data_IF_970043620610
#
_entry.id   IF_970043620610
#
_cell.length_a   1.000
_cell.length_b   1.000
_cell.length_c   1.000
_cell.angle_alpha   90.00
_cell.angle_beta   90.00
_cell.angle_gamma   90.00
#
_symmetry.space_group_name_H-M   'P 1'
#
loop_
_entity.id
_entity.type
_entity.pdbx_description
1 polymer ?
#
# COMPACT_ATOMS: atom_id res chain seq x y z
N UNK A 1 16.56 -16.03 -9.55
CA UNK A 1 16.96 -16.53 -7.95
C UNK A 1 16.60 -17.73 -7.10
N UNK A 2 17.44 -17.82 -6.69
CA UNK A 2 17.51 -19.51 -5.76
C UNK A 2 16.45 -19.18 -4.96
N UNK A 3 16.26 -20.58 -4.92
CA UNK A 3 15.25 -21.42 -3.16
C UNK A 3 16.35 -21.07 -2.18
N UNK A 4 15.56 -21.44 -0.95
CA UNK A 4 16.48 -21.76 0.49
C UNK A 4 17.52 -23.25 -0.14
N UNK A 5 17.02 -24.09 -1.15
CA UNK A 5 17.54 -25.43 -1.01
C UNK A 5 18.53 -24.93 -2.07
N UNK A 6 19.24 -24.08 -2.59
CA UNK A 6 20.04 -23.63 -3.66
C UNK A 6 19.71 -23.53 -4.86
N UNK A 7 18.23 -24.11 -5.42
CA UNK A 7 18.04 -24.62 -6.84
C UNK A 7 17.55 -23.26 -7.65
N UNK A 8 17.64 -23.15 -8.73
CA UNK A 8 17.03 -21.98 -9.36
C UNK A 8 15.74 -22.15 -9.56
N UNK A 9 15.15 -20.74 -9.30
CA UNK A 9 13.68 -21.00 -9.96
C UNK A 9 13.69 -20.87 -11.70
N UNK A 10 12.96 -21.74 -12.36
CA UNK A 10 12.46 -21.64 -13.58
C UNK A 10 10.93 -21.23 -14.28
N UNK A 11 10.83 -19.98 -13.74
CA UNK A 11 9.47 -19.52 -14.07
C UNK A 11 9.17 -18.31 -13.28
N UNK A 12 8.64 -17.52 -13.63
CA UNK A 12 8.06 -16.06 -12.67
C UNK A 12 6.63 -16.47 -11.75
N UNK A 13 6.41 -17.30 -11.37
CA UNK A 13 5.17 -17.85 -10.57
C UNK A 13 6.77 -18.06 -9.36
N UNK A 14 7.38 -19.12 -10.09
CA UNK A 14 8.25 -19.17 -8.44
C UNK A 14 8.94 -18.76 -8.12
N UNK A 15 9.36 -17.40 -8.85
CA UNK A 15 10.55 -16.65 -8.38
C UNK A 15 9.52 -15.29 -7.65
N UNK A 16 7.88 -15.16 -8.18
CA UNK A 16 7.44 -14.70 -7.06
C UNK A 16 7.30 -15.32 -5.70
N UNK A 17 7.02 -16.66 -5.53
CA UNK A 17 6.36 -17.11 -4.91
C UNK A 17 7.77 -16.74 -3.53
N UNK A 18 9.02 -16.97 -3.91
CA UNK A 18 10.15 -17.20 -3.44
C UNK A 18 10.32 -15.81 -2.31
N UNK A 19 10.09 -14.38 -3.42
CA UNK A 19 10.06 -13.39 -3.30
C UNK A 19 9.07 -12.81 -2.15
N UNK A 20 7.60 -13.19 -2.05
CA UNK A 20 6.57 -12.96 -1.08
C UNK A 20 7.35 -13.74 -0.02
N UNK A 21 7.72 -14.73 -0.36
CA UNK A 21 7.76 -15.83 1.12
C UNK A 21 9.29 -14.99 1.68
N UNK A 22 10.04 -14.20 0.92
CA UNK A 22 11.48 -13.51 1.80
C UNK A 22 11.28 -12.45 2.13
N UNK A 23 9.53 -11.93 1.46
CA UNK A 23 9.74 -10.32 2.13
C UNK A 23 8.33 -10.23 3.03
N UNK A 24 7.59 -11.06 3.04
CA UNK A 24 6.13 -10.68 3.85
C UNK A 24 6.51 -12.23 4.74
N UNK A 25 6.17 -12.01 5.74
CA UNK A 25 5.70 -13.02 7.25
C UNK A 25 4.90 -14.06 6.70
N UNK A 26 4.94 -15.17 6.44
CA UNK A 26 3.85 -16.44 6.39
C UNK A 26 2.83 -16.02 7.71
N UNK A 27 1.61 -15.71 6.87
CA UNK A 27 0.71 -16.08 7.56
C UNK A 27 0.06 -17.43 8.17
N UNK A 28 0.68 -17.75 9.48
CA UNK A 28 0.20 -19.18 9.77
C UNK A 28 -0.95 -19.48 9.99
N UNK A 29 -2.45 -18.41 9.89
CA UNK A 29 -3.75 -18.38 10.09
C UNK A 29 -4.50 -17.17 9.16
N UNK A 30 -5.36 -17.67 8.05
CA UNK A 30 -6.07 -16.61 7.25
C UNK A 30 -6.77 -16.60 8.94
N UNK A 31 -6.51 -15.06 9.06
CA UNK A 31 -7.83 -14.11 9.66
C UNK A 31 -8.90 -14.57 9.07
N UNK A 32 -10.46 -14.62 9.82
CA UNK A 32 -11.31 -13.93 9.22
C UNK A 32 -11.59 -12.32 9.54
N UNK A 33 -11.44 -11.32 8.69
CA UNK A 33 -10.91 -10.06 8.87
C UNK A 33 -12.62 -9.98 8.88
N UNK A 34 -13.64 -10.13 10.09
CA UNK A 34 -14.70 -9.37 10.93
C UNK A 34 -14.53 -7.66 10.52
N UNK A 35 -15.21 -7.11 9.65
CA UNK A 35 -15.19 -5.50 9.40
C UNK A 35 -16.11 -5.26 10.92
N UNK A 36 -15.12 -4.51 12.04
CA UNK A 36 -15.51 -4.00 13.52
C UNK A 36 -15.41 -2.41 12.63
N UNK A 37 -16.80 -1.70 13.15
CA UNK A 37 -16.79 0.14 12.85
C UNK A 37 -17.95 0.02 13.57
N UNK A 38 -18.28 1.38 13.95
CA UNK A 38 -17.09 2.60 14.15
C UNK A 38 -16.36 2.32 14.79
N UNK A 39 -15.00 3.00 14.91
CA UNK A 39 -13.91 3.69 15.21
C UNK A 39 -14.17 3.90 17.10
N UNK A 40 -14.23 2.90 17.90
CA UNK A 40 -14.68 3.42 19.05
C UNK A 40 -14.06 4.64 19.74
N UNK A 41 -12.62 4.56 19.59
CA UNK A 41 -11.60 5.57 19.87
C UNK A 41 -11.64 6.99 19.40
N UNK A 42 -11.94 6.96 17.65
CA UNK A 42 -11.73 8.12 17.32
C UNK A 42 -12.22 9.48 17.83
N UNK A 43 -11.39 10.13 18.84
CA UNK A 43 -11.88 11.57 19.38
C UNK A 43 -11.25 12.68 18.59
N UNK A 44 -10.79 12.01 17.64
CA UNK A 44 -9.93 13.66 16.26
C UNK A 44 -11.21 13.90 15.46
N UNK A 45 -10.95 15.25 15.35
CA UNK A 45 -11.58 15.71 13.80
C UNK A 45 -11.30 15.64 12.76
N UNK A 46 -11.88 14.85 11.29
CA UNK A 46 -11.48 14.73 9.84
C UNK A 46 -12.05 16.10 9.29
N UNK A 47 -11.44 16.73 9.05
CA UNK A 47 -11.83 18.22 8.70
C UNK A 47 -10.73 18.33 6.92
N UNK A 48 -11.41 19.46 6.85
CA UNK A 48 -10.40 19.69 5.14
C UNK A 48 -9.26 19.97 5.48
N UNK A 49 -8.60 20.72 6.98
CA UNK A 49 -7.25 20.87 6.99
C UNK A 49 -6.36 20.24 7.18
N UNK A 50 -6.99 19.04 8.23
CA UNK A 50 -6.26 17.87 8.49
C UNK A 50 -6.06 17.05 7.15
N UNK A 51 -6.96 16.96 6.36
CA UNK A 51 -6.66 15.80 5.23
C UNK A 51 -5.82 16.64 4.11
N UNK A 52 -6.44 17.94 4.19
CA UNK A 52 -5.45 18.89 3.29
C UNK A 52 -3.82 18.51 3.60
N UNK A 53 -3.61 19.09 4.72
CA UNK A 53 -2.65 19.00 5.65
C UNK A 53 -1.88 17.71 5.39
N UNK A 54 -2.09 16.68 5.36
CA UNK A 54 -2.26 14.69 5.22
C UNK A 54 -1.34 14.68 3.65
N UNK A 55 -2.30 15.25 2.59
CA UNK A 55 -2.08 15.47 1.35
C UNK A 55 -0.97 15.64 1.07
N UNK A 56 -0.65 16.71 1.77
CA UNK A 56 0.49 17.81 1.36
C UNK A 56 1.62 17.63 1.44
N UNK A 57 2.10 16.84 2.86
CA UNK A 57 3.01 16.46 3.38
C UNK A 57 3.87 15.25 2.84
N UNK A 58 2.73 14.34 2.08
CA UNK A 58 3.38 13.28 0.76
C UNK A 58 3.73 13.90 -0.54
N UNK A 59 4.97 13.56 -0.84
CA UNK A 59 5.73 13.90 -2.15
C UNK A 59 4.83 13.23 -2.94
N UNK A 60 4.79 14.31 -3.79
CA UNK A 60 4.27 14.14 -5.19
C UNK A 60 4.51 13.49 -5.87
N UNK A 61 5.44 12.99 -6.51
CA UNK A 61 6.36 11.61 -7.08
C UNK A 61 6.36 10.18 -6.47
N UNK A 62 5.48 9.95 -5.16
CA UNK A 62 5.18 8.82 -4.81
C UNK A 62 4.28 8.00 -5.95
N UNK A 63 5.07 6.87 -6.03
CA UNK A 63 4.03 5.89 -6.91
C UNK A 63 2.63 5.89 -6.45
N UNK A 64 1.71 5.94 -7.41
CA UNK A 64 0.19 5.76 -6.97
C UNK A 64 -0.21 4.22 -7.28
N UNK A 65 -0.68 3.82 -6.08
CA UNK A 65 -1.96 2.69 -5.70
C UNK A 65 -2.25 2.05 -7.36
N UNK A 66 -2.78 1.20 -7.04
CA UNK A 66 -3.43 0.54 -8.07
C UNK A 66 -4.40 1.02 -9.30
N UNK A 67 -5.32 1.96 -8.25
CA UNK A 67 -6.01 2.88 -8.79
C UNK A 67 -5.63 3.82 -9.64
N UNK A 68 -4.28 4.20 -10.31
CA UNK A 68 -3.33 5.38 -10.47
C UNK A 68 -3.60 6.49 -10.12
N UNK A 69 -4.31 6.82 -8.54
CA UNK A 69 -4.41 8.27 -8.12
C UNK A 69 -3.07 8.86 -7.64
N UNK A 70 -2.67 9.55 -7.96
CA UNK A 70 -1.17 10.40 -7.69
C UNK A 70 -1.62 11.26 -6.70
N UNK A 71 -0.54 11.43 -5.81
CA UNK A 71 -0.56 12.60 -4.71
C UNK A 71 -0.87 13.68 -5.86
N UNK A 72 0.20 14.07 -6.50
CA UNK A 72 0.26 15.49 -7.84
C UNK A 72 -1.80 15.58 -7.76
N UNK A 73 -2.20 14.32 -8.87
CA UNK A 73 -3.52 14.36 -9.07
C UNK A 73 -4.56 15.35 -8.04
N UNK A 74 -4.27 14.40 -6.73
CA UNK A 74 -5.13 14.91 -5.71
C UNK A 74 -5.06 16.52 -5.02
N UNK A 75 -3.69 17.00 -5.51
CA UNK A 75 -3.62 18.41 -4.78
C UNK A 75 -4.28 19.31 -6.04
N UNK A 76 -4.14 18.92 -7.51
CA UNK A 76 -4.66 19.13 -8.60
C UNK A 76 -5.98 19.66 -8.33
N UNK A 77 -6.93 18.60 -8.07
CA UNK A 77 -8.20 18.28 -7.93
C UNK A 77 -9.02 19.10 -6.81
N UNK A 78 -7.84 19.20 -5.50
CA UNK A 78 -8.27 19.95 -4.43
C UNK A 78 -9.07 20.58 -4.59
N UNK A 79 -8.99 21.75 -5.89
CA UNK A 79 -10.24 22.70 -5.52
C UNK A 79 -11.78 22.73 -5.76
N UNK A 80 -11.57 21.31 -6.28
CA UNK A 80 -12.88 21.08 -7.16
C UNK A 80 -13.51 19.92 -6.44
N UNK A 81 -12.79 19.01 -5.82
CA UNK A 81 -12.93 17.74 -5.33
C UNK A 81 -12.53 17.77 -3.85
N UNK A 82 -11.98 18.83 -2.72
CA UNK A 82 -11.88 18.57 -1.43
C UNK A 82 -12.73 18.61 -0.63
N UNK A 83 -13.77 18.64 -0.62
CA UNK A 83 -15.19 18.39 0.05
C UNK A 83 -15.92 16.73 -0.14
N UNK A 84 -15.44 16.32 -1.29
CA UNK A 84 -15.77 14.70 -2.09
C UNK A 84 -14.86 14.34 -0.87
N UNK A 85 -13.07 14.70 -1.42
CA UNK A 85 -12.64 14.24 -0.42
C UNK A 85 -12.00 13.89 1.07
N UNK A 86 -12.58 15.19 1.54
CA UNK A 86 -12.80 15.04 2.65
C UNK A 86 -13.69 14.35 3.56
N UNK A 87 -14.78 14.14 2.71
CA UNK A 87 -16.14 13.19 3.16
C UNK A 87 -15.84 12.09 3.58
N UNK A 88 -14.98 11.23 1.92
CA UNK A 88 -14.43 10.20 1.87
C UNK A 88 -13.25 9.56 3.33
N UNK A 89 -12.64 10.74 3.11
CA UNK A 89 -11.48 10.17 4.27
C UNK A 89 -12.52 10.25 5.99
N UNK A 90 -13.40 11.06 6.21
CA UNK A 90 -14.25 10.88 7.14
C UNK A 90 -15.18 9.78 7.45
N UNK A 91 -15.95 9.57 6.21
CA UNK A 91 -16.27 8.62 6.06
C UNK A 91 -15.79 6.66 6.85
N UNK A 92 -14.41 6.69 5.93
CA UNK A 92 -13.55 5.94 6.39
C UNK A 92 -12.71 5.36 7.60
N UNK A 93 -12.80 7.12 8.25
CA UNK A 93 -12.24 6.98 10.05
C UNK A 93 -13.12 6.47 10.47
N UNK A 94 -14.72 7.01 10.60
CA UNK A 94 -15.89 6.81 11.14
C UNK A 94 -16.20 5.72 11.24
N UNK A 95 -16.52 4.92 9.79
CA UNK A 95 -17.07 3.97 9.57
C UNK A 95 -15.93 2.45 9.75
N UNK A 96 -14.83 2.95 9.98
CA UNK A 96 -13.61 1.74 9.79
C UNK A 96 -13.70 1.32 8.48
N UNK A 97 -14.34 1.88 7.52
CA UNK A 97 -14.72 1.12 6.67
C UNK A 97 -14.12 1.74 5.20
N UNK A 98 -12.76 0.87 4.18
CA UNK A 98 -12.01 1.57 3.17
C UNK A 98 -12.17 1.25 2.16
N UNK A 99 -12.13 1.83 0.50
CA UNK A 99 -12.46 0.96 0.02
C UNK A 99 -11.46 -0.04 -0.40
N UNK A 100 -12.11 -1.18 -1.22
CA UNK A 100 -11.54 -2.20 -2.04
C UNK A 100 -10.01 -2.13 -2.28
N UNK A 101 -9.96 -0.96 -3.36
CA UNK A 101 -9.01 -0.62 -4.26
C UNK A 101 -7.45 -0.33 -2.97
N UNK A 102 -7.77 0.09 -2.07
CA UNK A 102 -6.89 0.16 -1.02
C UNK A 102 -6.12 -0.80 -0.73
N UNK A 103 -6.68 -1.89 -0.33
CA UNK A 103 -6.39 -3.54 0.43
C UNK A 103 -5.25 -4.14 -0.70
N UNK A 104 -5.36 -3.51 -1.77
CA UNK A 104 -4.71 -4.00 -3.05
C UNK A 104 -3.22 -3.22 -3.23
N UNK A 105 -2.14 -4.11 -3.54
CA UNK A 105 -0.47 -3.67 -3.80
C UNK A 105 -0.05 -4.18 -5.02
N UNK A 106 0.12 -2.87 -5.91
CA UNK A 106 1.38 -3.78 -6.53
C UNK A 106 2.53 -3.95 -6.19
N UNK A 107 3.01 -5.69 -6.02
CA UNK A 107 4.53 -5.58 -6.05
C UNK A 107 5.23 -4.93 -6.94
N UNK A 108 6.43 -3.98 -6.77
CA UNK A 108 7.03 -3.91 -7.97
C UNK A 108 8.65 -4.46 -7.10
N UNK A 109 9.65 -5.12 -8.22
CA UNK A 109 10.67 -6.05 -7.04
C UNK A 109 12.05 -4.88 -7.83
N UNK A 110 12.48 -4.16 -7.41
CA UNK A 110 13.31 -3.34 -7.90
C UNK A 110 14.84 -4.37 -7.23
N UNK A 111 15.90 -4.05 -7.88
CA UNK A 111 17.34 -4.42 -7.82
C UNK A 111 17.86 -3.53 -6.69
N UNK A 112 18.39 -3.71 -5.22
CA UNK A 112 18.92 -2.72 -4.42
C UNK A 112 20.63 -2.27 -5.30
N UNK A 113 21.01 -1.06 -5.13
CA UNK A 113 21.99 -0.33 -5.78
C UNK A 113 23.13 -1.11 -5.31
N UNK A 114 24.28 -1.11 -5.70
CA UNK A 114 25.63 -1.55 -5.48
C UNK A 114 25.61 -3.11 -6.36
N UNK A 115 26.90 -3.75 -6.30
CA UNK A 115 27.35 -5.17 -6.25
C UNK A 115 26.94 -6.07 -5.48
N UNK A 116 25.11 -6.34 -5.57
CA UNK A 116 24.71 -7.42 -4.80
C UNK A 116 24.95 -8.56 -5.75
N UNK A 117 24.36 -9.63 -5.26
CA UNK A 117 24.36 -11.02 -5.52
C UNK A 117 22.73 -11.12 -6.52
N UNK A 118 22.74 -11.00 -8.08
CA UNK A 118 21.41 -10.55 -8.41
C UNK A 118 20.54 -12.27 -7.51
N UNK A 119 21.06 -13.33 -7.45
CA UNK A 119 19.88 -14.52 -7.12
C UNK A 119 19.64 -14.66 -5.79
N UNK A 120 20.14 -14.14 -5.06
CA UNK A 120 19.36 -13.90 -3.54
C UNK A 120 18.20 -13.18 -3.75
N UNK A 121 17.51 -13.27 -3.26
CA UNK A 121 16.09 -12.72 -3.00
C UNK A 121 16.22 -11.49 -1.95
N UNK A 122 16.97 -11.06 -1.12
CA UNK A 122 17.61 -10.09 -0.06
C UNK A 122 17.79 -8.99 -1.04
N UNK A 123 18.66 -9.09 -2.28
CA UNK A 123 19.06 -7.95 -3.15
C UNK A 123 18.02 -7.45 -3.58
N UNK A 124 16.97 -7.55 -4.14
CA UNK A 124 16.03 -6.80 -4.42
C UNK A 124 15.54 -6.28 -3.07
#
# INVERSE_FOLDING_TARGET
MARPDGVMTGTIDEMAEVLIGSFFPREGRKRDFTKSGPLEDYGGTVDAERVKAAIWRISPGKAPGADGVTVGLLRKAWLILGEEIVRLFRMCITEATFPQSWKCANLVVLLKQGEKDTTSPKSY
#
